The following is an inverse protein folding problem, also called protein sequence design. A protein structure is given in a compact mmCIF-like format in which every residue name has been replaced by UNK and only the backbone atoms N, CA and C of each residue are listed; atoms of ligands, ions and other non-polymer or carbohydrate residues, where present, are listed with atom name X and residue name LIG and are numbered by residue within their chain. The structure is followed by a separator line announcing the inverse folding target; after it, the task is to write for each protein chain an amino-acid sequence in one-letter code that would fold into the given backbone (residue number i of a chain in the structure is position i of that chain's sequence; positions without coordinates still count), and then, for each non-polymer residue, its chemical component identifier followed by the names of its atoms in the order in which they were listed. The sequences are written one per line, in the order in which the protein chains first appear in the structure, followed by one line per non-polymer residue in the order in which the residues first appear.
data_IF_122655684686
#
_entry.id   IF_122655684686
#
_cell.length_a   1.000
_cell.length_b   1.000
_cell.length_c   1.000
_cell.angle_alpha   90.00
_cell.angle_beta   90.00
_cell.angle_gamma   90.00
#
_symmetry.space_group_name_H-M   'P 1'
#
loop_
_entity.id
_entity.type
_entity.pdbx_description
1 polymer ?
#
# COMPACT_ATOMS: atom_id res chain seq x y z
N UNK A 1 -18.31 28.30 -2.27
CA UNK A 1 -19.99 29.16 -3.21
C UNK A 1 -19.90 29.36 -4.53
N UNK A 2 -18.68 29.69 -5.15
CA UNK A 2 -18.91 30.05 -6.50
C UNK A 2 -19.40 28.72 -7.48
N UNK A 3 -18.67 27.48 -7.03
CA UNK A 3 -18.97 26.21 -7.68
C UNK A 3 -20.32 25.39 -7.22
N UNK A 4 -20.33 25.80 -6.23
CA UNK A 4 -22.05 25.03 -5.65
C UNK A 4 -23.22 26.04 -6.63
N UNK A 5 -22.99 27.14 -6.95
CA UNK A 5 -24.11 27.76 -7.75
C UNK A 5 -24.01 27.00 -9.34
N UNK A 6 -22.90 26.84 -9.38
CA UNK A 6 -22.62 25.72 -11.15
C UNK A 6 -22.80 24.42 -10.75
N UNK A 7 -23.34 23.74 -9.88
CA UNK A 7 -23.67 22.37 -9.81
C UNK A 7 -22.22 21.76 -9.66
N UNK A 8 -21.26 21.81 -9.19
CA UNK A 8 -20.19 20.88 -9.23
C UNK A 8 -19.54 20.95 -7.59
N UNK A 9 -19.26 19.60 -6.97
CA UNK A 9 -19.42 19.36 -5.74
C UNK A 9 -18.12 19.99 -5.46
N UNK A 10 -17.92 20.60 -3.91
CA UNK A 10 -17.20 21.22 -3.29
C UNK A 10 -15.47 20.57 -3.45
N UNK A 11 -14.71 21.20 -3.25
CA UNK A 11 -13.35 20.41 -3.06
C UNK A 11 -12.98 21.00 -1.75
N UNK A 12 -12.94 19.45 -0.76
CA UNK A 12 -13.17 19.84 0.32
C UNK A 12 -11.86 19.68 1.11
N UNK A 13 -10.70 19.55 -0.24
CA UNK A 13 -9.18 19.80 0.09
C UNK A 13 -8.32 19.77 -1.10
N UNK A 14 -7.43 19.93 -0.81
CA UNK A 14 -6.04 20.03 -2.06
C UNK A 14 -4.87 19.74 -1.81
N UNK A 15 -4.33 18.36 -1.64
CA UNK A 15 -3.00 17.92 -1.55
C UNK A 15 -2.44 18.39 -2.66
N UNK A 16 -1.16 19.35 -1.89
CA UNK A 16 0.20 19.57 -2.45
C UNK A 16 1.02 18.18 -2.23
N UNK A 17 1.40 17.36 -2.90
CA UNK A 17 2.41 16.44 -3.28
C UNK A 17 3.49 17.19 -3.13
N UNK A 18 4.62 17.91 -2.40
CA UNK A 18 5.70 18.06 -2.20
C UNK A 18 6.59 16.93 -2.64
N UNK A 19 7.34 16.62 -4.05
CA UNK A 19 8.58 15.46 -4.25
C UNK A 19 9.66 15.71 -2.97
N UNK A 20 9.67 15.17 -2.01
CA UNK A 20 10.48 15.34 -1.26
C UNK A 20 11.68 14.75 -1.65
N UNK A 21 12.60 15.40 -1.13
CA UNK A 21 13.94 15.21 -1.61
C UNK A 21 14.83 13.79 -1.29
N UNK A 22 14.50 13.17 -2.25
CA UNK A 22 14.68 11.61 -2.13
C UNK A 22 13.79 10.97 -3.48
N UNK A 23 14.18 10.75 -4.45
CA UNK A 23 13.89 9.94 -5.31
C UNK A 23 13.70 8.58 -5.01
N UNK A 24 12.97 8.44 -4.25
CA UNK A 24 12.58 6.48 -4.11
C UNK A 24 11.76 6.63 -5.56
N UNK A 25 11.84 6.49 -6.21
CA UNK A 25 10.95 5.65 -7.50
C UNK A 25 10.99 4.60 -7.45
N UNK A 26 9.49 4.26 -7.39
CA UNK A 26 9.71 2.69 -7.58
C UNK A 26 9.97 2.25 -9.03
N UNK A 27 10.26 0.68 -9.20
CA UNK A 27 10.47 0.86 -10.59
C UNK A 27 8.95 0.45 -11.91
N UNK A 28 7.98 0.13 -10.83
CA UNK A 28 7.08 -0.70 -10.91
C UNK A 28 5.62 -0.20 -9.78
N UNK A 29 4.77 0.75 -10.56
CA UNK A 29 3.67 0.83 -9.52
C UNK A 29 2.41 -0.24 -10.22
N UNK A 30 1.63 -0.79 -9.12
CA UNK A 30 0.26 -1.61 -9.22
C UNK A 30 -1.07 -0.50 -8.54
N UNK A 31 -1.48 -0.20 -8.90
CA UNK A 31 -3.02 0.51 -8.60
C UNK A 31 -4.23 0.82 -9.75
N UNK A 32 -5.37 0.37 -9.30
CA UNK A 32 -6.46 0.90 -10.42
C UNK A 32 -7.08 2.14 -10.90
N UNK A 33 -6.30 3.06 -9.51
CA UNK A 33 -6.82 4.71 -9.43
C UNK A 33 -6.61 4.98 -10.53
N UNK A 34 -7.53 6.53 -10.71
CA UNK A 34 -7.14 7.26 -12.10
C UNK A 34 -6.08 8.07 -11.81
N UNK A 35 -5.66 8.52 -10.76
CA UNK A 35 -4.57 9.57 -10.66
C UNK A 35 -3.08 8.31 -10.69
N UNK A 36 -3.09 7.28 -10.75
CA UNK A 36 -1.89 6.58 -11.37
C UNK A 36 -1.42 6.80 -12.66
N UNK A 37 -2.35 7.21 -13.62
CA UNK A 37 -2.12 7.50 -14.94
C UNK A 37 -1.05 8.37 -14.77
N UNK A 38 -0.96 9.33 -13.97
CA UNK A 38 -0.22 10.39 -14.01
C UNK A 38 1.18 10.41 -13.58
N UNK A 39 1.47 9.49 -13.09
CA UNK A 39 2.89 8.48 -12.73
C UNK A 39 3.96 8.19 -14.22
N UNK A 40 5.10 8.51 -13.90
CA UNK A 40 5.87 8.55 -15.34
C UNK A 40 6.36 7.17 -15.15
N UNK A 41 6.11 6.32 -14.01
CA UNK A 41 6.58 4.85 -13.86
C UNK A 41 5.84 3.63 -14.29
N UNK A 42 6.11 2.98 -14.72
CA UNK A 42 5.52 1.50 -15.58
C UNK A 42 4.50 1.37 -14.62
N UNK A 43 3.06 0.81 -15.27
CA UNK A 43 1.86 0.62 -14.54
C UNK A 43 1.40 -0.91 -14.90
N UNK A 44 0.84 -1.37 -13.50
CA UNK A 44 -0.01 -2.91 -13.52
C UNK A 44 -0.98 -2.46 -12.96
N UNK A 45 -2.35 -2.81 -13.47
CA UNK A 45 -3.51 -2.89 -12.77
C UNK A 45 -2.98 -3.66 -10.96
N UNK A 46 -3.81 -2.97 -10.19
CA UNK A 46 -4.18 -3.49 -8.89
C UNK A 46 -4.32 -5.05 -8.88
N UNK A 47 -3.22 -5.92 -8.54
CA UNK A 47 -3.44 -7.06 -7.83
C UNK A 47 -3.98 -7.58 -6.36
N UNK A 48 -4.91 -8.82 -6.95
CA UNK A 48 -5.55 -9.00 -6.07
C UNK A 48 -5.15 -9.91 -4.89
N UNK A 49 -3.79 -10.26 -4.83
CA UNK A 49 -2.84 -10.21 -4.24
C UNK A 49 -1.61 -10.51 -4.66
N UNK A 50 -0.43 -11.14 -3.28
CA UNK A 50 1.00 -10.92 -3.68
C UNK A 50 1.43 -12.39 -4.37
N UNK A 51 0.69 -13.28 -4.48
CA UNK A 51 1.11 -14.19 -5.77
C UNK A 51 1.21 -13.32 -7.17
N UNK A 52 -0.54 -13.02 -6.96
CA UNK A 52 -0.86 -12.48 -8.87
C UNK A 52 0.30 -11.42 -8.83
N UNK A 53 0.70 -10.25 -8.37
CA UNK A 53 1.95 -9.24 -7.75
C UNK A 53 2.87 -10.08 -8.64
N UNK A 54 3.51 -11.06 -7.98
CA UNK A 54 5.21 -12.11 -8.43
C UNK A 54 4.72 -12.07 -9.99
N UNK A 55 3.70 -12.68 -10.42
CA UNK A 55 3.19 -13.47 -11.37
C UNK A 55 3.40 -11.96 -12.75
N UNK A 56 2.29 -10.63 -12.35
CA UNK A 56 2.74 -9.95 -13.04
C UNK A 56 3.51 -9.22 -13.55
N UNK A 57 4.60 -9.05 -12.72
CA UNK A 57 6.24 -8.43 -12.36
C UNK A 57 6.69 -9.97 -13.46
N UNK A 58 6.79 -10.75 -13.26
CA UNK A 58 7.66 -11.87 -13.81
C UNK A 58 7.04 -11.92 -15.52
N UNK A 59 5.92 -11.54 -15.84
CA UNK A 59 5.38 -11.08 -17.31
C UNK A 59 6.10 -9.94 -17.61
N UNK A 60 6.22 -8.74 -17.12
CA UNK A 60 6.95 -7.82 -17.73
C UNK A 60 8.49 -8.15 -18.25
N UNK A 61 8.97 -9.21 -17.94
CA UNK A 61 10.71 -9.56 -18.69
C UNK A 61 11.60 -8.72 -17.77
N UNK A 62 11.18 -7.26 -17.00
CA UNK A 62 11.78 -6.86 -16.47
C UNK A 62 12.66 -7.16 -15.17
N UNK A 63 13.76 -6.24 -14.99
CA UNK A 63 14.16 -6.29 -13.59
C UNK A 63 13.75 -5.71 -12.51
N UNK A 64 12.88 -5.73 -11.64
CA UNK A 64 11.93 -5.22 -10.60
C UNK A 64 12.68 -5.39 -9.68
N UNK A 65 13.47 -4.44 -8.80
CA UNK A 65 13.84 -3.43 -7.49
C UNK A 65 13.15 -3.45 -6.44
N UNK A 66 12.60 -2.29 -6.68
CA UNK A 66 11.34 -2.11 -6.32
C UNK A 66 9.84 -1.77 -6.85
N UNK A 67 8.69 -2.50 -5.77
CA UNK A 67 7.58 -1.96 -6.58
C UNK A 67 6.70 -1.54 -5.26
N UNK A 68 5.98 -0.44 -6.17
CA UNK A 68 4.56 -0.09 -5.43
C UNK A 68 3.13 -0.84 -5.53
N UNK A 69 2.28 -0.70 -4.68
CA UNK A 69 1.27 -1.40 -4.43
C UNK A 69 0.30 -0.49 -3.81
N UNK A 70 -1.06 0.04 -4.48
CA UNK A 70 -1.60 0.29 -3.70
C UNK A 70 -2.87 -0.29 -3.58
N UNK A 71 -3.34 -0.63 -2.20
CA UNK A 71 -4.09 -1.29 -1.70
C UNK A 71 -5.64 0.39 -1.36
N UNK A 72 -6.28 -0.03 -2.37
CA UNK A 72 -7.72 1.00 -2.27
C UNK A 72 -9.14 0.30 -1.89
N UNK A 73 -8.98 -1.15 -1.72
CA UNK A 73 -10.07 -1.68 -1.67
C UNK A 73 -11.18 -1.41 -0.05
N UNK A 74 -10.21 -0.40 0.74
CA UNK A 74 -11.62 0.09 1.98
C UNK A 74 -11.69 1.38 1.44
N UNK A 75 -11.51 2.12 0.43
CA UNK A 75 -11.80 3.76 0.16
C UNK A 75 -13.84 3.52 0.00
N UNK A 76 -14.00 2.50 -0.25
CA UNK A 76 -15.34 2.37 -0.97
C UNK A 76 -16.67 2.29 0.79
N UNK A 77 -15.58 1.63 1.50
CA UNK A 77 -16.19 1.21 2.91
C UNK A 77 -16.13 2.21 3.49
N UNK A 78 -15.51 3.43 3.75
CA UNK A 78 -15.19 4.55 4.41
C UNK A 78 -16.00 5.58 4.02
N UNK A 79 -16.07 5.64 2.58
CA UNK A 79 -17.19 6.65 1.71
C UNK A 79 -18.84 5.93 2.62
N UNK A 80 -18.63 5.04 2.50
CA UNK A 80 -20.02 4.39 2.55
C UNK A 80 -20.75 4.06 4.15
N UNK A 81 -19.57 3.89 5.30
CA UNK A 81 -19.52 4.19 6.58
C UNK A 81 -19.70 2.30 6.39
N UNK A 82 -19.25 1.25 5.96
CA UNK A 82 -19.92 -0.22 6.05
C UNK A 82 -19.12 -0.64 6.65
N UNK A 83 -19.11 -0.69 8.03
CA UNK A 83 -18.19 -1.29 9.23
C UNK A 83 -17.70 -3.08 9.14
N UNK A 84 -18.76 -3.79 8.45
CA UNK A 84 -18.55 -4.98 8.11
C UNK A 84 -17.75 -5.51 7.72
N UNK A 85 -18.37 -4.75 6.28
CA UNK A 85 -17.23 -4.47 4.86
C UNK A 85 -15.95 -4.30 4.69
N UNK A 86 -15.72 -3.46 6.16
CA UNK A 86 -14.46 -2.92 6.41
C UNK A 86 -13.77 -3.71 7.07
N UNK A 87 -14.61 -4.83 7.51
CA UNK A 87 -13.39 -5.14 8.77
C UNK A 87 -13.27 -6.93 8.45
N UNK A 88 -14.21 -7.17 6.80
CA UNK A 88 -14.07 -8.51 6.09
C UNK A 88 -13.01 -8.48 4.82
N UNK A 89 -12.83 -6.95 4.83
CA UNK A 89 -11.47 -6.81 3.23
C UNK A 89 -10.25 -6.91 4.85
N UNK A 90 -10.37 -5.95 5.86
CA UNK A 90 -8.84 -6.35 6.66
C UNK A 90 -8.48 -7.56 6.88
N UNK A 91 -9.69 -8.41 7.12
CA UNK A 91 -9.61 -9.60 7.40
C UNK A 91 -9.18 -10.74 6.22
N UNK A 92 -9.58 -10.58 4.83
CA UNK A 92 -9.25 -10.67 3.71
C UNK A 92 -7.23 -10.39 3.62
N UNK A 93 -7.05 -9.39 3.93
CA UNK A 93 -5.47 -8.70 3.51
C UNK A 93 -4.53 -9.58 4.27
N UNK A 94 -5.00 -10.47 5.42
CA UNK A 94 -4.49 -10.85 6.11
C UNK A 94 -3.67 -11.93 5.21
N UNK A 95 -4.50 -13.04 4.97
CA UNK A 95 -4.02 -13.95 3.77
C UNK A 95 -3.53 -13.86 2.41
N UNK A 96 -4.12 -12.33 2.18
CA UNK A 96 -3.92 -11.85 0.57
C UNK A 96 -2.45 -11.69 0.47
N UNK A 97 -2.17 -10.75 1.61
CA UNK A 97 -0.90 -9.62 1.42
C UNK A 97 -0.54 -10.16 2.70
N UNK A 98 -0.31 -10.05 4.05
CA UNK A 98 0.53 -9.98 5.13
C UNK A 98 1.40 -11.29 5.72
N UNK A 99 0.10 -12.05 5.51
CA UNK A 99 1.07 -13.66 5.92
C UNK A 99 2.23 -14.15 4.58
N UNK A 100 1.11 -14.02 3.24
CA UNK A 100 2.70 -13.98 2.31
C UNK A 100 3.66 -13.00 2.18
N UNK A 101 3.75 -11.50 2.46
CA UNK A 101 4.52 -10.79 2.60
C UNK A 101 5.37 -11.74 3.90
N UNK A 102 5.14 -11.83 4.74
CA UNK A 102 5.94 -12.09 5.84
C UNK A 102 6.82 -13.19 5.33
N UNK A 103 6.18 -14.50 4.77
CA UNK A 103 6.64 -15.86 3.97
C UNK A 103 7.60 -15.31 3.08
N UNK A 104 7.27 -14.04 2.58
CA UNK A 104 8.28 -13.78 1.37
C UNK A 104 9.38 -12.95 2.34
N UNK A 105 9.46 -12.75 2.91
CA UNK A 105 10.88 -11.68 3.81
C UNK A 105 11.30 -12.67 4.95
N UNK A 106 10.80 -14.34 5.20
CA UNK A 106 11.60 -15.18 6.01
C UNK A 106 12.14 -15.54 5.49
N UNK A 107 11.62 -16.08 3.74
CA UNK A 107 12.57 -16.65 2.72
C UNK A 107 13.49 -16.07 1.72
N UNK A 108 13.50 -14.75 1.79
CA UNK A 108 14.60 -13.67 1.42
C UNK A 108 13.63 -13.52 0.31
N UNK A 109 12.95 -13.81 -0.45
CA UNK A 109 12.52 -13.52 -1.73
C UNK A 109 12.32 -11.92 -1.81
N UNK A 110 11.67 -11.22 -0.55
CA UNK A 110 12.09 -9.77 -0.47
C UNK A 110 12.78 -9.48 0.75
N UNK A 111 13.60 -8.12 0.40
CA UNK A 111 14.41 -7.86 1.35
C UNK A 111 14.11 -7.07 2.03
N UNK A 112 12.52 -5.97 2.04
CA UNK A 112 12.61 -5.09 3.18
C UNK A 112 10.85 -4.71 2.34
N UNK A 113 9.81 -5.18 3.42
CA UNK A 113 8.43 -4.28 2.94
C UNK A 113 8.50 -3.36 3.58
N UNK A 114 7.87 -2.23 3.01
CA UNK A 114 7.02 -0.46 3.39
C UNK A 114 5.97 -0.70 3.56
N UNK A 115 5.12 -0.20 4.79
CA UNK A 115 3.64 -0.24 4.38
C UNK A 115 3.33 1.29 5.24
N UNK A 116 2.92 1.89 4.05
CA UNK A 116 2.23 3.84 4.32
C UNK A 116 1.16 3.32 4.56
N UNK A 117 0.08 4.20 5.49
CA UNK A 117 -1.05 4.21 5.77
C UNK A 117 -1.36 6.33 5.87
N UNK A 118 -2.08 6.04 5.18
CA UNK A 118 -2.38 7.80 5.22
C UNK A 118 -3.61 8.28 5.93
N UNK A 119 -3.84 9.48 6.24
CA UNK A 119 -4.86 10.02 7.54
C UNK A 119 -4.35 10.55 8.21
N UNK A 120 -4.91 11.45 9.34
CA UNK A 120 -4.48 11.96 11.04
C UNK A 120 -3.36 10.94 11.68
N UNK A 121 -4.00 9.81 11.96
CA UNK A 121 -3.01 8.62 12.37
C UNK A 121 -2.16 8.09 11.46
N UNK A 122 -1.95 8.31 10.40
CA UNK A 122 -0.97 7.47 9.26
C UNK A 122 0.31 7.33 9.82
N UNK A 123 0.91 6.74 9.16
CA UNK A 123 2.53 6.31 10.26
C UNK A 123 2.99 5.29 8.32
N UNK A 124 4.26 5.19 8.65
CA UNK A 124 5.26 3.84 7.83
C UNK A 124 5.64 3.45 8.75
N UNK A 125 5.75 1.81 8.42
CA UNK A 125 6.18 0.77 8.95
C UNK A 125 7.31 0.09 8.21
N UNK A 126 8.40 -0.05 8.38
CA UNK A 126 9.50 -0.78 7.31
C UNK A 126 9.88 -1.73 8.28
N UNK A 127 9.21 -2.94 7.57
CA UNK A 127 9.90 -4.18 7.77
C UNK A 127 11.24 -5.06 7.02
N UNK A 128 12.11 -5.33 7.91
CA UNK A 128 12.96 -5.73 7.02
C UNK A 128 13.46 -7.42 7.32
N UNK A 129 14.19 -8.04 6.85
CA UNK A 129 14.57 -9.99 7.15
C UNK A 129 14.83 -9.60 8.36
N UNK A 130 14.04 -10.26 9.32
CA UNK A 130 14.64 -10.20 10.63
C UNK A 130 16.04 -11.59 10.90
N UNK A 131 16.79 -10.49 11.60
CA UNK A 131 18.13 -11.62 11.91
C UNK A 131 17.26 -12.64 12.96
N UNK A 132 17.95 -13.88 12.65
CA UNK A 132 17.67 -14.91 13.50
C UNK A 132 18.67 -15.44 14.92
N UNK A 133 19.38 -13.53 15.02
CA UNK A 133 19.92 -13.80 15.92
C UNK A 133 19.58 -12.92 16.85
N UNK A 134 18.06 -12.27 16.74
CA UNK A 134 17.11 -11.33 17.48
C UNK A 134 16.50 -11.90 18.30
N UNK A 135 16.89 -13.07 19.08
CA UNK A 135 15.91 -13.69 19.71
C UNK A 135 15.61 -13.58 21.36
N UNK A 136 16.69 -12.16 21.96
CA UNK A 136 16.62 -11.98 22.92
C UNK A 136 15.61 -10.53 22.76
N UNK A 137 14.83 -10.36 21.61
CA UNK A 137 14.09 -9.34 21.44
C UNK A 137 12.49 -9.77 21.82
N UNK A 138 12.18 -9.58 23.09
CA UNK A 138 10.56 -9.97 23.59
C UNK A 138 9.82 -9.29 22.24
N UNK A 139 8.88 -9.74 21.47
CA UNK A 139 7.58 -9.35 21.03
C UNK A 139 7.00 -8.37 22.38
N UNK A 140 6.39 -7.09 21.49
CA UNK A 140 5.92 -5.92 22.29
C UNK A 140 4.00 -5.68 21.75
N UNK A 141 3.51 -6.35 22.39
CA UNK A 141 1.76 -6.29 22.01
C UNK A 141 2.05 -4.94 21.38
N UNK A 142 1.34 -4.84 20.38
CA UNK A 142 0.80 -3.71 19.89
C UNK A 142 -0.77 -2.48 20.64
N UNK A 143 -0.46 -1.77 20.91
CA UNK A 143 -2.05 -1.23 21.78
C UNK A 143 -2.59 0.07 21.02
N UNK A 144 -2.24 -0.31 19.93
CA UNK A 144 -2.84 1.17 18.87
C UNK A 144 -2.43 2.37 19.19
N UNK A 145 -0.78 2.72 19.40
CA UNK A 145 -0.32 3.65 20.11
C UNK A 145 1.39 3.86 19.18
N UNK A 146 1.64 4.79 18.58
CA UNK A 146 2.83 4.97 18.14
C UNK A 146 3.95 5.41 19.03
#
# INVERSE_FOLDING_TARGET
QAREQQGFPEINGLWLWNDADGTQSADIVASDSAWARFLDTPKLDAPYDLKAWFEMVQETGSTVSDGLIFLDDLVSTLQTGDVWAYKDILESWETRWFSPLWDALASGRLKTVCITTDGENGGTLEIGRRSKWAFWRKAKTFNGSW
#
